data_IF_318800295134
#
_entry.id   IF_318800295134
#
_cell.length_a   1.000
_cell.length_b   1.000
_cell.length_c   1.000
_cell.angle_alpha   90.00
_cell.angle_beta   90.00
_cell.angle_gamma   90.00
#
_symmetry.space_group_name_H-M   'P 1'
#
loop_
_entity.id
_entity.type
_entity.pdbx_description
1 polymer ?
#
# COMPACT_ATOMS: atom_id res chain seq x y z
N UNK A 1 -4.85 10.91 46.11
CA UNK A 1 -5.84 10.73 45.60
C UNK A 1 -4.81 10.71 44.12
N UNK A 2 -4.43 9.18 43.90
CA UNK A 2 -4.06 9.01 42.28
C UNK A 2 -5.08 9.00 41.50
N UNK A 3 -5.31 9.94 40.20
CA UNK A 3 -5.97 9.86 39.29
C UNK A 3 -5.41 8.71 38.31
N UNK A 4 -6.32 7.79 38.18
CA UNK A 4 -5.73 6.72 37.24
C UNK A 4 -6.32 7.08 36.02
N UNK A 5 -4.87 7.72 34.83
CA UNK A 5 -5.06 7.89 33.73
C UNK A 5 -5.92 6.47 33.28
N UNK A 6 -6.81 6.87 32.24
CA UNK A 6 -7.65 6.55 31.59
C UNK A 6 -6.98 5.31 30.92
N UNK A 7 -7.21 3.99 31.00
CA UNK A 7 -6.49 2.95 29.75
C UNK A 7 -7.12 3.15 28.53
N UNK A 8 -6.31 3.79 27.82
CA UNK A 8 -6.54 3.85 25.99
C UNK A 8 -6.48 2.61 25.58
N UNK A 9 -7.63 1.85 25.59
CA UNK A 9 -8.18 0.90 24.94
C UNK A 9 -7.26 0.85 23.44
N UNK A 10 -6.47 0.91 22.89
CA UNK A 10 -6.01 1.23 21.99
C UNK A 10 -6.23 0.19 20.78
N UNK A 11 -7.53 0.32 19.99
CA UNK A 11 -8.12 -0.49 18.77
C UNK A 11 -6.97 -0.53 17.55
N UNK A 12 -6.75 -1.63 17.54
CA UNK A 12 -6.04 -2.11 16.12
C UNK A 12 -5.95 -1.18 15.13
N UNK A 13 -5.06 -0.66 14.62
CA UNK A 13 -5.11 -0.02 13.41
C UNK A 13 -5.64 -0.89 11.79
N UNK A 14 -6.49 -0.46 11.37
CA UNK A 14 -7.15 -0.68 9.82
C UNK A 14 -6.02 -1.06 9.08
N UNK A 15 -5.86 -2.11 8.49
CA UNK A 15 -4.31 -2.11 7.65
C UNK A 15 -4.90 -1.77 6.48
N UNK A 16 -3.79 -1.17 5.59
CA UNK A 16 -3.98 0.05 5.10
C UNK A 16 -2.55 -0.18 3.30
N UNK A 17 -2.87 -0.24 2.10
CA UNK A 17 -1.82 -0.14 1.48
C UNK A 17 -2.44 1.20 0.30
N UNK A 18 -1.30 1.62 0.15
CA UNK A 18 -1.42 3.14 -1.13
C UNK A 18 -1.79 2.26 -2.27
N UNK A 19 -2.08 3.21 -2.90
CA UNK A 19 -3.12 3.12 -4.29
C UNK A 19 -2.09 2.23 -5.02
N UNK A 20 -0.41 3.69 -5.34
CA UNK A 20 0.51 2.98 -5.96
C UNK A 20 0.97 1.65 -6.03
N UNK A 21 0.60 0.72 -5.10
CA UNK A 21 0.48 -0.83 -5.19
C UNK A 21 -0.39 -0.99 -6.09
N UNK A 22 -1.80 -0.51 -6.22
CA UNK A 22 -2.95 -1.42 -6.69
C UNK A 22 -2.84 -0.95 -8.34
N UNK A 23 -2.22 -0.10 -8.49
CA UNK A 23 -1.76 0.91 -9.76
C UNK A 23 -1.35 -0.13 -11.06
N UNK A 24 -0.34 -0.95 -10.71
CA UNK A 24 0.18 -1.74 -11.65
C UNK A 24 -0.63 -3.07 -12.33
N UNK A 25 -1.87 -3.34 -10.94
CA UNK A 25 -2.62 -4.83 -11.45
C UNK A 25 -4.28 -3.97 -12.17
N UNK A 26 -4.41 -2.52 -11.96
CA UNK A 26 -5.36 -1.91 -12.32
C UNK A 26 -5.45 -1.70 -13.95
N UNK A 27 -3.75 -0.88 -14.02
CA UNK A 27 -3.37 -0.48 -15.64
C UNK A 27 -3.30 -2.57 -16.58
N UNK A 28 -3.11 -2.79 -16.10
CA UNK A 28 -2.37 -4.76 -16.73
C UNK A 28 -4.01 -5.33 -16.93
N UNK A 29 -5.11 -5.18 -15.80
CA UNK A 29 -6.23 -6.08 -15.97
C UNK A 29 -7.05 -4.64 -16.87
N UNK A 30 -7.09 -3.52 -17.42
CA UNK A 30 -7.88 -2.77 -18.23
C UNK A 30 -6.69 -3.02 -19.72
N UNK A 31 -5.74 -3.12 -19.92
CA UNK A 31 -4.99 -3.57 -21.03
C UNK A 31 -5.85 -4.83 -21.30
N UNK A 32 -5.98 -6.00 -20.55
CA UNK A 32 -6.83 -7.12 -20.86
C UNK A 32 -8.10 -6.91 -21.52
N UNK A 33 -8.72 -5.58 -21.20
CA UNK A 33 -10.19 -5.46 -21.54
C UNK A 33 -11.09 -5.57 -20.75
N UNK A 34 -10.44 -5.67 -19.10
CA UNK A 34 -11.51 -6.03 -17.75
C UNK A 34 -11.82 -4.97 -16.94
N UNK A 35 -13.23 -4.85 -17.44
CA UNK A 35 -14.11 -4.18 -16.54
C UNK A 35 -13.69 -3.43 -15.40
N UNK A 36 -12.42 -2.84 -14.46
CA UNK A 36 -11.97 -2.49 -13.37
C UNK A 36 -13.04 -1.65 -12.93
N UNK A 37 -14.09 -0.87 -13.24
CA UNK A 37 -14.82 -0.12 -12.56
C UNK A 37 -15.68 -1.04 -11.69
N UNK A 38 -16.42 -2.34 -12.70
CA UNK A 38 -17.16 -2.89 -11.97
C UNK A 38 -17.11 -3.70 -10.60
N UNK A 39 -15.92 -4.11 -11.00
CA UNK A 39 -14.94 -4.77 -9.23
C UNK A 39 -14.67 -3.90 -8.37
N UNK A 40 -14.43 -2.88 -8.60
CA UNK A 40 -14.59 -1.77 -8.05
C UNK A 40 -15.32 -1.20 -6.92
N UNK A 41 -16.48 -0.89 -8.12
CA UNK A 41 -17.97 -1.40 -7.12
C UNK A 41 -18.35 -2.20 -6.69
N UNK A 42 -17.95 -3.61 -6.53
CA UNK A 42 -18.27 -4.37 -6.01
C UNK A 42 -17.70 -4.73 -4.52
N UNK A 43 -16.58 -3.81 -4.85
CA UNK A 43 -15.58 -4.08 -3.60
C UNK A 43 -15.87 -2.92 -2.11
N UNK A 44 -17.02 -1.70 -3.06
CA UNK A 44 -17.30 -0.56 -2.38
C UNK A 44 -15.78 0.49 -2.42
N UNK A 45 -15.37 0.22 -3.85
CA UNK A 45 -14.37 1.22 -3.71
C UNK A 45 -14.27 2.69 -4.80
N UNK A 46 -14.19 4.06 -4.26
CA UNK A 46 -14.45 4.59 -5.90
C UNK A 46 -13.21 4.97 -6.67
N UNK A 47 -13.26 5.09 -7.99
CA UNK A 47 -12.65 4.68 -9.22
C UNK A 47 -11.73 6.01 -8.39
N UNK A 48 -12.26 7.31 -8.41
CA UNK A 48 -11.48 8.23 -8.53
C UNK A 48 -10.47 8.29 -7.03
N UNK A 49 -10.51 6.80 -6.05
CA UNK A 49 -9.32 6.43 -5.28
C UNK A 49 -8.01 6.14 -6.25
N UNK A 50 -8.12 5.51 -7.41
CA UNK A 50 -6.84 5.61 -8.40
C UNK A 50 -6.59 7.22 -8.89
N UNK A 51 -7.14 8.40 -8.80
CA UNK A 51 -6.74 9.63 -9.46
C UNK A 51 -5.07 9.93 -9.01
N UNK A 52 -5.06 9.94 -7.20
CA UNK A 52 -3.86 9.88 -6.67
C UNK A 52 -3.13 8.77 -6.14
N UNK A 53 -1.87 8.18 -6.57
CA UNK A 53 -1.14 7.15 -6.19
C UNK A 53 -1.04 7.33 -4.41
N UNK A 54 -1.12 8.15 -3.95
CA UNK A 54 -0.91 8.65 -2.41
C UNK A 54 -2.27 8.38 -1.54
N UNK A 55 -3.16 7.71 -2.44
CA UNK A 55 -4.49 7.50 -1.40
C UNK A 55 -4.33 6.34 -1.19
N UNK A 56 -4.79 5.84 -0.20
CA UNK A 56 -5.02 4.42 0.60
C UNK A 56 -6.10 4.04 0.31
N UNK A 57 -6.00 2.43 0.46
CA UNK A 57 -6.81 1.46 0.27
C UNK A 57 -6.90 0.69 1.50
N UNK A 58 -8.09 0.03 1.59
CA UNK A 58 -7.91 -1.15 2.64
C UNK A 58 -7.26 -2.34 2.55
N UNK A 59 -6.67 -2.86 3.34
CA UNK A 59 -5.79 -4.54 2.36
C UNK A 59 -6.72 -5.12 2.15
N UNK A 60 -7.77 -5.65 3.02
CA UNK A 60 -8.83 -6.82 2.56
C UNK A 60 -9.16 -6.42 1.30
N UNK A 61 -9.90 -5.12 0.73
CA UNK A 61 -10.16 -4.40 -0.70
C UNK A 61 -8.87 -5.06 -1.58
N UNK A 62 -7.99 -4.16 -1.18
CA UNK A 62 -6.75 -4.93 -2.12
C UNK A 62 -6.56 -6.36 -2.32
N UNK A 63 -6.39 -7.12 -1.51
CA UNK A 63 -6.08 -8.55 -1.99
C UNK A 63 -7.30 -9.08 -2.20
N UNK A 64 -8.95 -8.49 -2.73
CA UNK A 64 -10.09 -9.18 -2.60
C UNK A 64 -10.21 -9.07 -4.21
N UNK A 65 -9.78 -7.55 -4.82
CA UNK A 65 -9.67 -7.28 -6.08
C UNK A 65 -8.88 -7.88 -6.70
N UNK A 66 -7.28 -8.54 -6.15
CA UNK A 66 -6.36 -8.82 -6.81
C UNK A 66 -7.20 -10.75 -7.28
N UNK A 67 -7.65 -11.34 -5.88
CA UNK A 67 -8.13 -12.66 -6.19
C UNK A 67 -9.37 -13.02 -6.97
N UNK A 68 -10.22 -11.36 -6.62
CA UNK A 68 -11.54 -12.04 -7.75
C UNK A 68 -10.94 -11.82 -9.74
N UNK A 69 -9.93 -10.63 -9.42
CA UNK A 69 -9.82 -10.22 -11.02
C UNK A 69 -8.86 -11.67 -11.59
N UNK A 70 -7.99 -12.23 -10.85
CA UNK A 70 -7.53 -13.57 -11.36
C UNK A 70 -8.30 -14.69 -11.36
N UNK A 71 -9.61 -15.14 -10.27
CA UNK A 71 -10.26 -16.01 -10.85
C UNK A 71 -11.12 -15.87 -11.68
N UNK A 72 -11.27 -14.42 -11.91
CA UNK A 72 -12.73 -14.31 -13.31
C UNK A 72 -12.03 -14.12 -14.42
N UNK A 73 -10.92 -13.46 -14.74
CA UNK A 73 -10.29 -13.75 -16.22
C UNK A 73 -9.14 -15.29 -16.21
N UNK A 74 -9.34 -16.13 -15.38
CA UNK A 74 -8.52 -17.31 -15.33
C UNK A 74 -7.23 -17.07 -15.43
N UNK A 75 -6.56 -16.20 -14.34
CA UNK A 75 -5.02 -15.95 -14.88
C UNK A 75 -4.49 -16.50 -13.57
N UNK A 76 -4.40 -17.77 -13.69
CA UNK A 76 -3.69 -18.35 -12.19
C UNK A 76 -1.93 -17.63 -11.68
N UNK A 77 -1.93 -16.93 -12.04
CA UNK A 77 -0.24 -16.33 -11.95
C UNK A 77 -0.75 -14.70 -12.10
N UNK A 78 -1.63 -13.96 -11.73
CA UNK A 78 -1.65 -12.50 -12.05
C UNK A 78 -0.76 -11.87 -11.68
N UNK A 79 -0.12 -12.11 -10.24
CA UNK A 79 0.57 -11.24 -9.03
C UNK A 79 2.34 -11.63 -9.59
N UNK A 80 1.91 -12.64 -10.51
CA UNK A 80 3.59 -12.71 -11.16
C UNK A 80 3.43 -12.03 -12.43
N UNK A 81 2.41 -11.96 -13.05
CA UNK A 81 2.59 -11.51 -14.48
C UNK A 81 2.47 -9.79 -14.32
N UNK A 82 2.12 -9.29 -13.24
CA UNK A 82 1.93 -7.78 -13.06
C UNK A 82 3.22 -7.43 -12.47
N UNK A 83 3.99 -8.42 -11.98
CA UNK A 83 5.39 -8.27 -11.30
C UNK A 83 6.18 -8.35 -12.53
N UNK A 84 5.69 -8.76 -13.34
CA UNK A 84 7.04 -9.47 -14.77
C UNK A 84 7.17 -8.08 -15.67
N UNK A 85 5.56 -7.73 -16.09
CA UNK A 85 5.56 -6.50 -16.75
C UNK A 85 6.23 -5.24 -16.07
N UNK A 86 5.68 -5.05 -14.63
CA UNK A 86 6.09 -3.30 -14.00
C UNK A 86 7.98 -3.73 -14.01
N UNK A 87 8.00 -4.95 -13.23
CA UNK A 87 9.56 -5.03 -12.51
C UNK A 87 9.48 -3.88 -10.83
N UNK A 88 10.58 -3.32 -10.98
CA UNK A 88 10.83 -2.05 -10.30
C UNK A 88 9.63 -1.33 -9.55
N UNK A 89 8.93 -0.59 -10.81
CA UNK A 89 7.67 0.13 -10.91
C UNK A 89 6.29 -0.24 -10.23
N UNK A 90 6.79 -1.72 -9.55
CA UNK A 90 5.09 -2.39 -9.01
C UNK A 90 5.64 -1.65 -7.37
N UNK A 91 7.25 -1.23 -7.36
CA UNK A 91 6.95 -0.74 -5.74
C UNK A 91 6.60 0.63 -5.57
N UNK A 92 6.34 0.96 -4.37
CA UNK A 92 5.89 2.78 -4.26
C UNK A 92 7.28 3.47 -4.78
N UNK A 93 6.66 4.66 -4.96
CA UNK A 93 7.85 5.79 -5.51
C UNK A 93 8.67 6.27 -4.79
N UNK A 94 8.32 6.22 -3.84
CA UNK A 94 9.41 6.89 -2.34
C UNK A 94 9.93 5.63 -2.36
N UNK A 95 9.80 4.03 -2.08
CA UNK A 95 10.79 3.09 -2.19
C UNK A 95 11.33 2.82 -3.49
N UNK A 96 11.48 3.24 -4.46
CA UNK A 96 12.40 3.25 -6.15
C UNK A 96 13.23 4.48 -5.48
N UNK A 97 12.80 5.97 -4.84
CA UNK A 97 13.73 6.74 -4.64
C UNK A 97 14.99 6.35 -3.67
N UNK A 98 14.46 5.77 -2.49
CA UNK A 98 15.06 5.67 -1.47
C UNK A 98 16.15 4.46 -1.81
N UNK A 99 15.84 3.69 -3.10
CA UNK A 99 16.59 2.57 -3.89
C UNK A 99 17.81 3.53 -4.46
N UNK A 100 17.23 3.91 -5.08
CA UNK A 100 18.23 4.89 -6.33
C UNK A 100 19.34 5.77 -5.61
N UNK A 101 18.89 6.70 -3.86
CA UNK A 101 19.46 7.21 -3.52
C UNK A 101 20.68 6.49 -2.64
N UNK A 102 20.66 4.94 -2.94
CA UNK A 102 21.60 4.18 -2.09
C UNK A 102 22.48 3.86 -2.19
N UNK A 103 23.48 3.90 -1.74
CA UNK A 103 25.01 3.79 -2.23
C UNK A 103 25.71 2.51 -2.37
N UNK A 104 24.79 1.54 -2.27
CA UNK A 104 24.86 -0.12 -1.91
C UNK A 104 23.48 -0.39 -2.12
N UNK A 105 23.50 -2.06 -2.67
CA UNK A 105 22.39 -3.13 -2.81
C UNK A 105 21.99 -2.81 -1.58
N UNK A 106 22.47 -3.44 -0.23
CA UNK A 106 22.50 -3.61 0.77
C UNK A 106 22.19 -2.51 1.48
N UNK A 107 22.34 -1.36 1.64
CA UNK A 107 21.96 0.05 1.97
C UNK A 107 20.05 -0.11 1.42
N UNK A 108 19.82 -0.21 0.30
CA UNK A 108 18.51 -0.01 -0.25
C UNK A 108 17.57 -0.61 -0.31
N UNK A 109 18.41 -2.16 0.10
CA UNK A 109 17.56 -2.92 0.52
C UNK A 109 16.77 -2.69 2.30
N UNK A 110 17.80 -2.73 3.08
CA UNK A 110 17.66 -2.16 4.86
C UNK A 110 16.49 -0.74 4.47
N UNK A 111 16.91 0.13 3.79
CA UNK A 111 15.97 1.35 3.88
C UNK A 111 14.36 1.08 3.45
N UNK A 112 14.41 0.11 2.38
CA UNK A 112 13.13 -0.19 2.06
C UNK A 112 12.17 -1.41 2.45
N UNK A 113 13.18 -2.18 3.46
CA UNK A 113 12.71 -2.84 4.30
C UNK A 113 11.97 -1.96 5.24
N UNK A 114 12.85 -1.19 6.39
CA UNK A 114 12.57 -0.58 6.83
C UNK A 114 11.26 0.41 6.88
N UNK A 115 11.82 1.08 5.46
CA UNK A 115 10.24 1.83 5.23
C UNK A 115 9.05 0.69 5.23
N UNK A 116 8.86 -0.40 4.33
CA UNK A 116 7.81 -1.22 4.52
C UNK A 116 7.55 -1.48 5.30
N UNK A 117 8.09 -2.07 7.00
CA UNK A 117 7.73 -2.41 7.73
C UNK A 117 7.31 -1.48 8.72
N UNK A 118 7.52 -0.03 8.26
CA UNK A 118 6.86 1.44 9.04
C UNK A 118 5.49 1.56 8.35
N UNK A 119 5.43 1.64 7.12
CA UNK A 119 4.07 1.34 5.88
C UNK A 119 3.30 0.25 5.69
N UNK A 120 3.82 -0.81 5.96
CA UNK A 120 2.61 -1.69 5.60
C UNK A 120 2.97 -2.76 6.81
N UNK A 121 1.38 -2.56 7.29
CA UNK A 121 0.61 -3.59 8.61
C UNK A 121 0.93 -5.00 7.78
N UNK A 122 0.67 -5.64 6.49
CA UNK A 122 0.28 -6.80 6.27
C UNK A 122 1.67 -7.49 5.80
N UNK A 123 2.68 -7.21 5.63
CA UNK A 123 3.88 -6.86 5.17
C UNK A 123 4.97 -6.86 5.80
N UNK A 124 6.05 -7.89 5.92
CA UNK A 124 7.72 -7.69 6.43
C UNK A 124 8.42 -8.30 5.25
N UNK A 125 9.18 -7.26 5.20
CA UNK A 125 10.32 -6.89 4.48
C UNK A 125 11.64 -7.33 5.16
N UNK A 126 12.58 -8.10 4.42
CA UNK A 126 14.22 -8.05 5.31
C UNK A 126 15.00 -8.94 4.53
N UNK A 127 16.22 -8.42 5.19
CA UNK A 127 17.47 -9.38 4.77
C UNK A 127 17.57 -10.59 5.97
N UNK A 128 17.73 -12.07 5.80
CA UNK A 128 17.86 -12.84 6.21
C UNK A 128 19.11 -13.34 6.06
N UNK A 129 19.67 -14.09 7.34
CA UNK A 129 20.58 -14.94 7.26
C UNK A 129 20.68 -16.33 7.39
N UNK A 130 20.84 -17.39 6.75
CA UNK A 130 20.44 -18.89 7.06
C UNK A 130 21.88 -19.55 7.76
N UNK A 131 21.15 -20.01 8.66
CA UNK A 131 22.32 -19.97 9.98
C UNK A 131 23.36 -20.96 9.37
N UNK A 132 22.91 -22.05 8.57
CA UNK A 132 23.69 -23.32 9.06
C UNK A 132 24.25 -23.14 7.29
N UNK A 133 23.90 -22.62 6.52
CA UNK A 133 24.37 -22.37 5.07
C UNK A 133 25.22 -20.99 4.83
N UNK A 134 24.90 -20.08 5.45
CA UNK A 134 25.33 -18.44 5.85
C UNK A 134 25.01 -17.99 4.59
N UNK A 135 24.01 -18.20 3.86
CA UNK A 135 23.16 -17.83 2.50
C UNK A 135 22.66 -16.56 2.86
N UNK A 136 23.01 -15.76 2.20
CA UNK A 136 21.56 -14.00 2.59
C UNK A 136 20.24 -13.96 1.32
N UNK A 137 19.09 -14.19 1.96
CA UNK A 137 18.31 -13.48 0.96
C UNK A 137 17.48 -12.72 1.52
N UNK A 138 16.26 -11.85 0.23
CA UNK A 138 15.55 -10.95 0.48
C UNK A 138 14.33 -11.59 1.08
N UNK A 139 13.42 -11.11 1.59
CA UNK A 139 12.43 -12.27 2.15
C UNK A 139 11.54 -11.01 2.08
N UNK A 140 10.14 -11.53 1.52
CA UNK A 140 8.91 -11.13 1.28
C UNK A 140 7.46 -11.87 2.28
N UNK A 141 7.26 -11.52 3.12
CA UNK A 141 6.36 -12.40 4.34
C UNK A 141 5.12 -11.49 4.22
N UNK A 142 3.73 -11.67 3.47
CA UNK A 142 2.57 -11.29 3.59
C UNK A 142 2.22 -11.64 4.86
N UNK A 143 1.20 -10.88 5.50
CA UNK A 143 0.29 -11.28 7.25
C UNK A 143 -0.74 -11.80 6.66
N UNK A 144 -0.71 -13.10 6.02
CA UNK A 144 -2.30 -13.62 5.77
C UNK A 144 -2.61 -14.88 6.39
N UNK A 145 -4.28 -15.37 6.74
CA UNK A 145 -3.76 -15.86 8.04
C UNK A 145 -3.91 -17.17 7.50
N UNK A 146 -4.59 -17.31 6.06
CA UNK A 146 -4.45 -18.64 5.55
C UNK A 146 -3.38 -19.24 4.52
N UNK A 147 -2.71 -20.26 4.97
CA UNK A 147 -0.92 -20.43 3.76
C UNK A 147 -1.68 -21.06 2.62
N UNK A 148 -3.05 -21.66 2.61
CA UNK A 148 -3.23 -22.14 1.06
C UNK A 148 -4.47 -21.61 0.04
N UNK A 149 -4.16 -20.04 0.91
CA UNK A 149 -4.81 -19.34 0.14
C UNK A 149 -4.28 -18.55 -1.42
N UNK A 150 -5.12 -18.23 -2.21
CA UNK A 150 -4.70 -17.96 -3.67
C UNK A 150 -3.95 -16.88 -3.79
N UNK A 151 -4.46 -15.98 -2.65
CA UNK A 151 -4.58 -14.56 -2.03
C UNK A 151 -2.83 -14.69 -1.63
N UNK A 152 -1.99 -15.62 -1.51
CA UNK A 152 -0.70 -15.78 -0.56
C UNK A 152 -0.12 -16.31 -1.65
N UNK A 153 -0.68 -17.17 -2.73
CA UNK A 153 0.20 -17.02 -4.26
C UNK A 153 0.06 -15.81 -4.90
N UNK A 154 -0.64 -14.77 -5.70
CA UNK A 154 -0.99 -14.05 -5.79
C UNK A 154 -0.15 -12.66 -5.33
N UNK A 155 -0.05 -12.28 -4.21
CA UNK A 155 0.16 -11.32 -3.19
C UNK A 155 1.71 -11.37 -3.27
N UNK A 156 2.22 -13.12 -3.10
CA UNK A 156 3.48 -13.32 -2.92
C UNK A 156 4.42 -13.66 -4.09
N UNK A 157 3.64 -13.88 -5.13
CA UNK A 157 4.53 -13.76 -6.50
C UNK A 157 4.48 -12.17 -6.77
N UNK A 158 3.41 -11.15 -6.70
CA UNK A 158 3.62 -9.72 -6.66
C UNK A 158 4.86 -9.34 -6.17
N UNK A 159 5.14 -9.60 -5.02
CA UNK A 159 6.45 -9.10 -3.79
C UNK A 159 7.59 -9.92 -4.08
N UNK A 160 7.53 -10.98 -4.50
CA UNK A 160 8.97 -11.82 -5.10
C UNK A 160 9.37 -10.85 -6.49
N UNK A 161 8.19 -10.60 -6.98
CA UNK A 161 8.55 -10.01 -8.39
C UNK A 161 8.82 -8.38 -8.43
N UNK A 162 8.40 -7.56 -7.41
CA UNK A 162 8.83 -6.49 -6.96
C UNK A 162 10.19 -6.84 -6.22
N UNK A 163 10.56 -7.50 -5.35
CA UNK A 163 12.04 -7.50 -5.43
C UNK A 163 12.97 -7.84 -5.78
N UNK A 164 12.21 -9.15 -7.03
CA UNK A 164 13.54 -8.59 -8.38
C UNK A 164 13.85 -7.31 -9.37
N UNK A 165 13.30 -6.85 -9.23
CA UNK A 165 12.98 -5.48 -9.98
C UNK A 165 14.00 -4.31 -8.95
N UNK A 166 13.92 -4.36 -7.67
CA UNK A 166 14.40 -3.89 -6.96
C UNK A 166 15.69 -3.82 -7.23
N UNK A 167 16.36 -5.29 -7.06
CA UNK A 167 17.65 -6.04 -7.10
C UNK A 167 18.19 -5.44 -8.12
N UNK A 168 17.24 -5.98 -9.00
CA UNK A 168 18.07 -5.57 -10.75
C UNK A 168 18.48 -4.01 -11.28
N UNK A 169 18.03 -3.11 -10.38
CA UNK A 169 18.17 -1.78 -10.35
C UNK A 169 20.01 -1.76 -10.11
N UNK A 170 20.52 -2.44 -9.01
CA UNK A 170 21.76 -2.92 -9.31
C UNK A 170 22.56 -3.69 -9.87
N UNK A 171 22.23 -5.14 -10.02
CA UNK A 171 22.59 -6.02 -10.48
C UNK A 171 22.53 -6.22 -12.03
N UNK A 172 21.20 -5.32 -12.48
CA UNK A 172 21.22 -5.26 -13.91
C UNK A 172 20.14 -6.34 -14.63
N UNK A 173 19.26 -6.08 -15.68
CA UNK A 173 18.23 -6.95 -15.86
C UNK A 173 17.89 -8.31 -16.04
N UNK A 174 19.65 -8.70 -16.22
CA UNK A 174 19.73 -10.23 -16.51
C UNK A 174 19.92 -11.15 -15.25
N UNK A 175 20.08 -10.59 -13.90
CA UNK A 175 20.20 -11.29 -12.93
C UNK A 175 18.56 -12.28 -12.59
N UNK A 176 19.29 -13.43 -12.47
CA UNK A 176 18.59 -14.14 -11.11
C UNK A 176 18.83 -14.84 -10.24
N UNK A 177 18.29 -14.88 -9.30
CA UNK A 177 18.33 -15.75 -7.70
C UNK A 177 19.03 -17.03 -8.28
N UNK A 178 19.93 -17.81 -7.35
CA UNK A 178 19.92 -19.20 -7.57
C UNK A 178 18.74 -19.78 -7.27
N UNK A 179 18.14 -19.65 -5.91
CA UNK A 179 17.30 -19.82 -5.08
C UNK A 179 16.09 -19.22 -4.70
N UNK A 180 14.93 -19.72 -4.37
CA UNK A 180 13.29 -18.78 -4.61
C UNK A 180 12.92 -19.73 -3.92
N UNK A 181 12.70 -18.94 -2.31
CA UNK A 181 11.49 -19.74 -1.02
C UNK A 181 10.41 -19.14 -1.43
N UNK A 182 9.08 -20.22 -1.41
CA UNK A 182 7.56 -19.94 -1.29
C UNK A 182 7.12 -20.73 0.10
N UNK A 183 5.94 -19.78 0.38
CA UNK A 183 5.51 -20.35 1.81
C UNK A 183 4.52 -21.26 0.88
N UNK A 184 4.22 -21.66 0.11
CA UNK A 184 3.01 -22.61 -0.48
C UNK A 184 3.89 -23.73 -0.61
N UNK A 185 3.07 -25.09 -0.81
CA UNK A 185 3.78 -26.29 -0.91
C UNK A 185 3.68 -26.85 -2.03
N UNK A 186 3.26 -25.62 -3.09
CA UNK A 186 2.61 -26.65 -4.74
C UNK A 186 4.31 -25.84 -5.61
N UNK A 187 4.42 -26.18 -6.96
CA UNK A 187 5.07 -25.88 -7.28
C UNK A 187 4.85 -24.71 -8.34
N UNK A 188 5.32 -23.32 -8.40
CA UNK A 188 4.51 -22.71 -9.53
C UNK A 188 4.41 -23.04 -10.94
N UNK A 189 3.49 -22.67 -11.48
CA UNK A 189 3.09 -23.07 -12.73
C UNK A 189 3.96 -23.33 -13.97
N UNK A 190 4.01 -23.64 -14.94
CA UNK A 190 4.99 -24.07 -16.03
C UNK A 190 6.00 -22.32 -16.74
N UNK A 191 5.18 -21.63 -17.06
CA UNK A 191 5.37 -19.96 -17.42
C UNK A 191 6.76 -19.53 -15.91
N UNK A 192 6.38 -19.59 -14.91
CA UNK A 192 7.03 -18.84 -13.82
C UNK A 192 8.57 -19.72 -13.89
N UNK A 193 8.22 -21.17 -14.26
CA UNK A 193 9.70 -21.84 -13.82
C UNK A 193 10.45 -22.05 -15.16
N UNK A 194 9.86 -21.43 -16.43
CA UNK A 194 10.71 -21.50 -17.53
C UNK A 194 11.32 -20.00 -17.47
N UNK A 195 10.77 -18.75 -16.45
CA UNK A 195 10.99 -17.28 -16.69
C UNK A 195 12.49 -17.41 -15.48
N UNK A 196 11.74 -18.43 -14.38
CA UNK A 196 12.88 -18.76 -13.67
C UNK A 196 13.92 -20.31 -13.89
N UNK A 197 14.42 -20.59 -14.83
CA UNK A 197 14.60 -21.98 -15.51
C UNK A 197 16.23 -21.73 -14.77
N UNK A 198 17.02 -20.97 -14.39
CA UNK A 198 18.30 -20.99 -13.57
C UNK A 198 18.37 -21.16 -12.23
N UNK A 199 17.11 -20.85 -11.50
CA UNK A 199 16.65 -20.83 -9.97
C UNK A 199 15.88 -22.25 -9.74
N UNK A 200 16.42 -22.27 -8.44
CA UNK A 200 16.18 -23.62 -7.41
C UNK A 200 14.59 -23.32 -7.03
N UNK A 201 14.09 -24.12 -6.80
CA UNK A 201 12.53 -23.79 -5.66
C UNK A 201 12.66 -24.47 -4.62
N UNK A 202 12.54 -23.53 -3.22
CA UNK A 202 11.95 -24.49 -2.38
C UNK A 202 10.40 -24.24 -1.67
N UNK A 203 10.18 -25.13 -1.59
CA UNK A 203 8.52 -24.94 -0.96
C UNK A 203 8.65 -25.09 0.54
N UNK A 204 7.37 -24.76 1.15
CA UNK A 204 7.34 -24.40 2.13
C UNK A 204 7.88 -23.77 3.71
N UNK A 205 8.38 -22.99 2.98
CA UNK A 205 9.02 -21.78 3.73
C UNK A 205 8.66 -20.87 4.54
N UNK A 206 8.67 -20.20 5.64
CA UNK A 206 8.26 -19.20 6.71
C UNK A 206 8.09 -18.45 6.32
N UNK A 207 9.00 -17.73 4.96
CA UNK A 207 8.52 -16.31 4.09
C UNK A 207 9.16 -16.59 2.68
N UNK A 208 8.53 -16.02 1.73
CA UNK A 208 8.78 -16.35 0.28
C UNK A 208 10.36 -15.67 0.17
N UNK A 209 10.94 -15.39 -0.69
CA UNK A 209 12.45 -14.87 -0.75
C UNK A 209 13.16 -15.33 -1.80
N UNK A 210 14.09 -14.53 -2.03
CA UNK A 210 15.24 -14.53 -3.22
C UNK A 210 16.85 -14.77 -2.29
N UNK A 211 17.00 -15.56 -3.15
CA UNK A 211 18.49 -15.46 -2.18
C UNK A 211 19.73 -14.49 -3.39
N UNK A 212 20.26 -14.36 -2.28
CA UNK A 212 21.37 -13.14 -3.04
C UNK A 212 22.52 -13.86 -1.98
N UNK A 213 23.73 -13.29 -3.25
CA UNK A 213 25.17 -13.42 -3.18
C UNK A 213 25.75 -12.91 -2.31
N UNK A 214 26.92 -12.42 -1.57
CA UNK A 214 27.43 -11.56 -0.82
C UNK A 214 28.09 -10.27 -1.31
N UNK A 215 28.33 -11.06 -2.60
CA UNK A 215 28.99 -10.18 -3.24
C UNK A 215 28.29 -9.30 -3.84
N UNK A 216 26.78 -9.24 -4.55
CA UNK A 216 26.40 -7.93 -5.07
C UNK A 216 25.57 -7.51 -4.06
N UNK A 217 25.94 -7.18 -2.32
CA UNK A 217 25.23 -6.54 -1.69
C UNK A 217 26.15 -5.22 -1.64
N UNK A 218 27.57 -5.18 -2.12
CA UNK A 218 28.00 -3.88 -2.38
C UNK A 218 27.72 -3.11 -3.83
N UNK A 219 27.03 -3.99 -4.73
CA UNK A 219 27.42 -2.77 -5.96
C UNK A 219 26.50 -1.60 -5.52
N UNK A 220 26.54 -0.81 -6.59
CA UNK A 220 26.44 0.86 -6.63
C UNK A 220 25.07 0.63 -7.74
N UNK A 221 24.47 1.56 -7.81
CA UNK A 221 22.97 1.44 -8.32
C UNK A 221 23.55 1.34 -9.96
N UNK A 222 22.95 0.75 -10.71
CA UNK A 222 23.71 0.94 -12.34
C UNK A 222 23.11 2.03 -13.27
N UNK A 223 22.35 2.71 -12.27
CA UNK A 223 21.86 4.02 -13.03
C UNK A 223 22.46 5.15 -11.78
N UNK A 224 23.47 5.20 -11.69
CA UNK A 224 24.34 6.75 -10.88
C UNK A 224 22.90 7.79 -11.39
N UNK A 225 22.05 7.98 -10.72
CA UNK A 225 21.08 9.16 -10.72
C UNK A 225 22.20 9.97 -9.87
N UNK A 226 22.20 11.23 -10.21
CA UNK A 226 23.26 12.48 -9.84
C UNK A 226 22.89 12.47 -8.51
N UNK A 227 23.49 12.78 -7.21
CA UNK A 227 23.30 12.29 -6.02
C UNK A 227 22.84 13.95 -5.77
N UNK A 228 21.98 14.45 -5.92
CA UNK A 228 21.07 15.67 -5.37
C UNK A 228 21.32 15.22 -4.04
N UNK A 229 21.82 16.04 -3.21
CA UNK A 229 21.80 15.76 -2.19
C UNK A 229 20.38 16.81 -1.33
N UNK A 230 19.52 16.27 -1.63
CA UNK A 230 18.28 16.75 -1.12
C UNK A 230 17.60 15.79 -0.22
N UNK A 231 16.78 16.56 0.82
CA UNK A 231 16.31 15.39 2.12
C UNK A 231 16.00 14.26 1.63
N UNK A 232 15.72 13.25 2.39
CA UNK A 232 14.47 12.17 1.97
C UNK A 232 13.35 12.94 1.22
N UNK A 233 12.48 12.22 0.08
CA UNK A 233 11.22 12.34 -0.12
C UNK A 233 10.32 12.54 1.19
N UNK A 234 10.46 14.05 1.14
CA UNK A 234 9.45 14.63 2.03
C UNK A 234 7.90 13.83 2.07
N UNK A 235 7.11 12.61 2.68
CA UNK A 235 5.61 12.53 2.32
C UNK A 235 5.94 11.65 2.77
N UNK A 236 6.54 10.38 2.90
CA UNK A 236 6.07 8.78 3.55
C UNK A 236 5.16 9.37 4.76
N UNK A 237 4.64 9.81 4.87
CA UNK A 237 2.83 9.77 6.14
C UNK A 237 3.47 8.07 6.32
N UNK A 238 4.13 7.66 7.51
CA UNK A 238 4.34 7.05 8.32
C UNK A 238 2.49 6.07 8.68
N UNK A 239 2.57 5.06 8.96
CA UNK A 239 1.26 3.92 9.00
C UNK A 239 0.17 4.97 10.25
N UNK A 240 -0.95 4.81 10.25
CA UNK A 240 -1.60 5.28 11.42
C UNK A 240 -0.98 4.41 12.53
N UNK A 241 -0.43 4.45 13.61
CA UNK A 241 -0.43 4.01 14.58
C UNK A 241 -1.70 3.57 15.87
N UNK A 242 -3.04 3.75 15.42
CA UNK A 242 -4.06 3.33 15.67
C UNK A 242 -4.90 3.37 14.72
N UNK A 243 -6.06 3.25 15.35
CA UNK A 243 -7.74 2.93 14.94
C UNK A 243 -7.97 4.32 14.09
N UNK A 244 -7.60 5.69 14.64
CA UNK A 244 -8.29 7.01 14.09
C UNK A 244 -7.65 7.23 13.29
N UNK A 245 -6.47 7.04 13.34
CA UNK A 245 -5.30 7.32 12.32
C UNK A 245 -5.65 6.45 10.74
N UNK A 246 -5.78 5.84 10.89
CA UNK A 246 -6.25 4.60 9.87
C UNK A 246 -7.41 4.80 9.15
N UNK A 247 -8.61 5.40 9.87
CA UNK A 247 -9.94 6.04 9.07
C UNK A 247 -9.90 7.31 8.86
N UNK A 248 -8.76 8.14 9.49
CA UNK A 248 -8.49 9.55 8.89
C UNK A 248 -7.97 9.25 7.65
N UNK A 249 -6.83 8.66 7.23
CA UNK A 249 -6.26 8.00 5.96
C UNK A 249 -8.00 7.86 4.39
N UNK A 250 -8.37 7.07 5.09
CA UNK A 250 -9.22 6.37 4.32
C UNK A 250 -10.38 7.55 3.98
N UNK A 251 -10.96 8.07 4.90
CA UNK A 251 -11.50 9.86 4.72
C UNK A 251 -10.93 10.89 3.56
N UNK A 252 -9.63 10.53 3.69
CA UNK A 252 -8.55 11.19 3.22
C UNK A 252 -9.19 11.07 1.56
N UNK A 253 -8.61 9.92 1.48
CA UNK A 253 -8.80 9.43 0.25
C UNK A 253 -9.88 9.24 -0.07
N UNK A 254 -11.20 9.14 0.30
CA UNK A 254 -12.60 9.31 -0.36
C UNK A 254 -13.54 10.41 -0.16
N UNK A 255 -12.82 11.60 0.34
CA UNK A 255 -13.46 12.95 0.85
C UNK A 255 -13.76 13.84 -0.25
N UNK A 256 -13.28 13.44 -1.36
CA UNK A 256 -13.49 14.17 -2.38
C UNK A 256 -14.78 13.83 -3.39
N UNK A 257 -15.47 12.39 -2.82
CA UNK A 257 -16.40 11.89 -3.16
C UNK A 257 -17.66 12.44 -2.51
N UNK A 258 -19.15 12.51 -3.74
CA UNK A 258 -20.25 12.63 -3.00
C UNK A 258 -21.23 12.00 -2.07
N UNK A 259 -20.54 10.69 -2.38
CA UNK A 259 -21.50 9.78 -1.44
C UNK A 259 -20.76 8.83 -0.63
N UNK A 260 -20.04 9.50 -0.02
CA UNK A 260 -18.79 9.05 1.10
C UNK A 260 -19.46 9.24 2.32
N UNK A 261 -19.95 8.09 2.72
CA UNK A 261 -20.99 7.63 4.02
C UNK A 261 -20.28 7.10 5.37
N UNK A 262 -20.73 7.05 6.47
CA UNK A 262 -20.66 6.68 7.16
C UNK A 262 -20.49 5.11 7.53
N UNK A 263 -21.81 4.29 6.20
CA UNK A 263 -21.68 3.10 6.12
C UNK A 263 -20.63 2.56 5.11
N UNK A 264 -20.22 3.75 4.15
CA UNK A 264 -19.48 3.33 3.47
C UNK A 264 -18.23 3.42 4.30
N UNK A 265 -17.84 4.06 5.11
CA UNK A 265 -16.77 3.91 5.45
C UNK A 265 -16.53 2.92 6.86
N UNK A 266 -17.15 2.76 7.29
CA UNK A 266 -17.08 1.27 7.80
C UNK A 266 -17.09 0.48 7.11
N UNK A 267 -17.65 0.14 6.53
CA UNK A 267 -17.37 -1.11 5.17
C UNK A 267 -16.28 -1.61 4.63
N UNK A 268 -15.68 -0.27 4.19
CA UNK A 268 -14.60 -0.16 4.02
C UNK A 268 -13.38 -0.85 5.22
N UNK A 269 -13.72 -0.41 6.53
CA UNK A 269 -12.80 -0.60 7.76
C UNK A 269 -13.28 -2.50 8.17
N UNK A 270 -13.84 -2.92 7.35
CA UNK A 270 -14.30 -4.41 7.62
C UNK A 270 -15.67 -4.21 8.90
N UNK A 271 -16.02 -2.84 9.31
CA UNK A 271 -16.88 -3.22 10.40
C UNK A 271 -18.43 -3.00 10.18
N UNK A 272 -19.62 -3.15 11.23
CA UNK A 272 -21.02 -2.65 11.25
C UNK A 272 -20.46 -1.33 11.33
N UNK A 273 -21.31 -0.13 11.09
CA UNK A 273 -21.72 0.64 11.55
C UNK A 273 -21.67 0.91 13.12
N UNK A 274 -22.10 0.51 13.64
CA UNK A 274 -22.56 0.66 15.03
C UNK A 274 -20.81 -0.08 15.76
N UNK A 275 -20.54 -0.57 15.04
CA UNK A 275 -18.92 -1.20 15.96
C UNK A 275 -17.59 -0.39 15.58
N UNK A 276 -17.70 0.35 14.14
CA UNK A 276 -17.28 2.33 13.65
C UNK A 276 -17.45 2.82 14.15
N UNK A 277 -18.90 3.23 14.87
CA UNK A 277 -19.08 4.27 15.64
C UNK A 277 -18.81 4.23 17.42
N UNK A 278 -18.78 3.20 17.58
CA UNK A 278 -18.58 2.89 18.60
C UNK A 278 -16.93 3.40 19.09
N UNK A 279 -16.20 2.32 18.08
CA UNK A 279 -14.97 2.54 17.96
C UNK A 279 -14.36 4.20 17.71
N UNK A 280 -14.81 5.07 17.02
CA UNK A 280 -14.49 6.34 17.17
C UNK A 280 -14.98 7.23 18.43
N UNK A 281 -16.06 7.02 18.98
CA UNK A 281 -16.95 7.28 20.70
C UNK A 281 -15.33 7.05 21.02
N UNK A 282 -14.92 5.76 21.57
CA UNK A 282 -14.06 5.11 22.10
C UNK A 282 -12.78 6.40 22.19
N UNK A 283 -12.33 6.32 20.50
CA UNK A 283 -11.02 7.58 20.53
C UNK A 283 -11.61 8.52 20.56
N UNK A 284 -12.83 9.14 21.58
CA UNK A 284 -12.75 10.58 21.43
C UNK A 284 -13.36 11.39 20.46
N UNK A 285 -13.86 10.90 19.51
CA UNK A 285 -14.51 11.70 18.67
C UNK A 285 -15.63 11.26 17.48
N UNK A 286 -16.71 11.62 16.61
CA UNK A 286 -17.13 11.44 15.92
C UNK A 286 -17.20 11.00 14.27
N UNK A 287 -17.92 10.37 13.86
CA UNK A 287 -17.53 10.56 11.90
C UNK A 287 -18.05 11.90 11.30
N UNK A 288 -19.33 12.34 12.22
CA UNK A 288 -18.84 13.97 11.42
C UNK A 288 -17.76 14.62 11.83
N UNK A 289 -17.20 14.59 13.34
CA UNK A 289 -16.15 15.86 13.63
C UNK A 289 -14.78 15.45 12.93
N UNK A 290 -14.54 13.87 12.70
CA UNK A 290 -13.79 13.46 11.76
C UNK A 290 -13.56 13.62 10.57
N UNK A 291 -15.12 13.74 9.75
CA UNK A 291 -15.35 14.35 7.99
C UNK A 291 -14.90 15.56 8.34
N UNK A 292 -15.37 16.33 9.23
CA UNK A 292 -15.29 17.54 8.88
C UNK A 292 -13.82 18.42 8.89
N UNK A 293 -13.39 17.50 9.92
CA UNK A 293 -11.62 17.68 9.80
C UNK A 293 -10.83 17.66 8.85
N UNK A 294 -11.15 16.65 8.12
CA UNK A 294 -10.50 16.39 6.71
C UNK A 294 -11.21 17.00 5.50
N UNK A 295 -12.32 17.18 5.59
CA UNK A 295 -13.25 17.53 4.67
C UNK A 295 -12.63 19.77 4.59
N UNK A 296 -11.75 20.25 6.03
CA UNK A 296 -11.55 21.59 6.20
C UNK A 296 -9.88 21.12 5.56
N UNK A 297 -9.40 20.24 5.80
CA UNK A 297 -8.07 20.10 5.14
C UNK A 297 -7.65 20.14 3.76
N UNK A 298 -8.47 19.07 3.43
CA UNK A 298 -8.86 18.75 1.83
C UNK A 298 -8.85 20.41 1.10
N UNK A 299 -10.46 20.68 1.70
CA UNK A 299 -10.91 22.47 1.55
C UNK A 299 -9.77 23.88 1.32
N UNK A 300 -8.64 23.44 2.70
CA UNK A 300 -7.31 24.24 2.38
C UNK A 300 -6.40 24.46 1.43
N UNK A 301 -6.75 22.68 1.28
CA UNK A 301 -5.18 22.39 -0.06
C UNK A 301 -5.62 22.76 -1.33
N UNK A 302 -6.84 22.33 -1.27
CA UNK A 302 -7.39 22.87 -3.19
C UNK A 302 -7.70 24.25 -2.98
N UNK A 303 -7.91 25.18 -2.35
CA UNK A 303 -7.95 26.58 -1.96
C UNK A 303 -6.62 27.04 -2.12
N UNK A 304 -5.36 26.61 -1.54
CA UNK A 304 -3.99 27.18 -1.54
C UNK A 304 -3.64 26.22 -3.27
N UNK A 305 -3.75 25.33 -4.18
CA UNK A 305 -2.74 24.62 -4.68
C UNK A 305 -3.58 24.49 -5.77
N UNK A 306 -4.85 25.63 -6.09
CA UNK A 306 -5.21 25.40 -7.28
C UNK A 306 -5.94 26.98 -7.85
N UNK A 307 -6.62 26.66 -8.85
CA UNK A 307 -7.66 28.26 -8.97
C UNK A 307 -8.67 27.61 -9.12
N UNK A 308 -9.03 26.54 -8.58
CA UNK A 308 -10.45 26.08 -8.73
C UNK A 308 -11.45 26.87 -7.88
N UNK A 309 -12.49 26.77 -8.12
CA UNK A 309 -13.76 27.79 -8.11
C UNK A 309 -13.99 27.78 -6.68
N UNK A 310 -14.68 28.44 -5.81
CA UNK A 310 -15.33 28.00 -4.47
C UNK A 310 -16.46 26.81 -4.44
N UNK A 311 -17.22 27.51 -5.28
CA UNK A 311 -18.61 26.95 -5.73
C UNK A 311 -17.76 24.95 -5.95
N UNK A 312 -17.33 24.83 -7.06
CA UNK A 312 -16.70 23.59 -7.25
C UNK A 312 -15.83 22.55 -5.62
N UNK A 313 -15.25 23.45 -5.40
CA UNK A 313 -14.57 23.07 -3.89
C UNK A 313 -15.20 22.53 -3.40
N UNK A 314 -16.64 22.92 -2.90
CA UNK A 314 -17.95 22.62 -2.55
C UNK A 314 -18.36 21.85 -2.43
N UNK A 315 -18.54 21.15 -4.18
CA UNK A 315 -19.08 20.41 -4.58
C UNK A 315 -18.76 18.83 -4.46
N UNK A 316 -16.83 19.00 -4.74
CA UNK A 316 -15.90 18.00 -4.57
C UNK A 316 -16.33 17.67 -2.91
N UNK A 317 -16.49 18.21 -2.27
CA UNK A 317 -16.26 17.85 -0.59
C UNK A 317 -17.93 17.48 -0.43
N UNK A 318 -18.57 17.14 -1.11
CA UNK A 318 -19.91 16.59 -0.87
C UNK A 318 -20.77 17.98 0.15
N UNK A 319 -20.51 19.21 0.19
CA UNK A 319 -21.56 20.12 0.24
C UNK A 319 -22.92 20.05 -0.62
N UNK A 320 -23.81 21.21 -0.05
CA UNK A 320 -24.96 20.85 -0.80
C UNK A 320 -24.61 22.05 -1.95
N UNK A 321 -24.17 23.21 -1.23
CA UNK A 321 -23.82 24.59 -1.54
C UNK A 321 -22.30 25.40 -0.83
N UNK A 322 -22.22 26.16 -1.60
CA UNK A 322 -21.23 27.16 -1.29
C UNK A 322 -21.65 28.10 0.06
N UNK A 323 -23.11 28.08 0.58
CA UNK A 323 -22.62 28.93 1.55
C UNK A 323 -22.98 28.39 3.21
N UNK A 324 -23.52 26.68 2.74
CA UNK A 324 -22.82 25.95 3.53
C UNK A 324 -21.59 25.03 3.59
N UNK A 325 -20.95 25.29 2.71
CA UNK A 325 -19.54 25.20 3.06
C UNK A 325 -18.85 26.14 3.44
N UNK A 326 -18.88 27.40 3.03
CA UNK A 326 -18.43 28.87 3.68
C UNK A 326 -18.41 28.83 5.89
N UNK A 327 -20.02 28.62 6.18
CA UNK A 327 -19.83 28.24 7.29
C UNK A 327 -18.93 27.29 8.29
N UNK A 328 -18.93 25.90 7.15
CA UNK A 328 -18.28 25.20 7.85
C UNK A 328 -16.95 25.41 7.99
N UNK A 329 -16.60 25.63 7.00
CA UNK A 329 -15.17 26.38 6.86
C UNK A 329 -14.60 27.48 7.67
N UNK A 330 -15.21 28.61 8.11
CA UNK A 330 -14.71 29.35 8.84
C UNK A 330 -15.57 29.08 10.26
N UNK A 331 -16.31 28.09 10.67
CA UNK A 331 -16.15 26.91 12.25
C UNK A 331 -14.64 26.17 12.29
N UNK A 332 -14.30 25.84 11.23
CA UNK A 332 -12.89 24.68 11.92
C UNK A 332 -12.15 26.13 11.76
N UNK A 333 -11.71 27.21 10.75
CA UNK A 333 -10.53 28.05 10.66
C UNK A 333 -10.35 28.50 12.24
N UNK A 334 -11.82 29.34 12.69
CA UNK A 334 -11.26 29.69 13.91
C UNK A 334 -11.18 28.69 15.02
N UNK A 335 -11.41 27.25 15.35
CA UNK A 335 -10.82 26.25 16.20
C UNK A 335 -9.22 26.25 15.59
N UNK A 336 -8.62 26.53 14.95
CA UNK A 336 -7.27 26.61 14.76
C UNK A 336 -6.55 28.05 15.01
N UNK A 337 -7.15 29.34 15.24
CA UNK A 337 -6.65 30.51 15.31
C UNK A 337 -6.55 30.51 17.60
N UNK A 338 -6.78 29.22 17.89
CA UNK A 338 -6.72 29.58 19.26
C UNK A 338 -5.30 28.10 19.72
#
# INVERSE_FOLDING_TARGET
>A
MQVKAPKSVAHSPVPLHRVAVLLPFTRFLTALGMPVEREFRRLCLPMAALEDANNYVPSERFRAFVVNAARREGIDNLGFEVGRVNGANCADPHMRELLRRSPTLLHGLRAASELTNRTVFNCRLGLYRFPNSGQVCFFHRPSCPDRRNLCIDQIGWFGLMTLLGMIREFTGPRWQPAEIGLMTDQLPGGSIRSYFARSRFRLNQPFSYMSLEGVFLGLEPAQACMRENGAPPQGAEYLAEDFLGSVRKIVRSYVEHSDFSVDTAASLCMMSTRSFQRQLNAAGTSYSELLAGVQFEAATRLLRETDTKVSEISYRLGYRDAANFARAFRRNAGLLSL
#
